data_IF_440756724931
#
_entry.id   IF_440756724931
#
_cell.length_a   1.000
_cell.length_b   1.000
_cell.length_c   1.000
_cell.angle_alpha   90.00
_cell.angle_beta   90.00
_cell.angle_gamma   90.00
#
_symmetry.space_group_name_H-M   'P 1'
#
loop_
_entity.id
_entity.type
_entity.pdbx_description
1 polymer ?
#
# COMPACT_ATOMS: atom_id res chain seq x y z
N UNK A 1 -7.88 -23.52 -4.18
CA UNK A 1 -7.77 -23.92 -3.05
C UNK A 1 -6.72 -23.00 -2.33
N UNK A 2 -7.31 -22.22 -1.01
CA UNK A 2 -6.18 -21.40 -0.39
C UNK A 2 -5.24 -22.24 0.17
N UNK A 3 -3.94 -22.05 -0.02
CA UNK A 3 -3.22 -22.15 0.64
C UNK A 3 -3.21 -21.31 2.15
N UNK A 4 -3.10 -21.75 3.11
CA UNK A 4 -2.83 -20.98 4.59
C UNK A 4 -1.40 -19.99 4.30
N UNK A 5 -2.33 -19.05 4.78
CA UNK A 5 -1.31 -17.76 4.80
C UNK A 5 0.06 -18.04 5.79
N UNK A 6 1.18 -18.15 5.30
CA UNK A 6 2.10 -18.43 6.61
C UNK A 6 2.65 -17.04 6.85
N UNK A 7 2.63 -17.24 8.02
CA UNK A 7 2.87 -15.89 8.69
C UNK A 7 4.40 -16.02 9.78
N UNK A 8 5.74 -15.22 9.66
CA UNK A 8 5.98 -15.14 10.55
C UNK A 8 6.27 -13.63 11.25
N UNK A 9 7.18 -13.55 11.99
CA UNK A 9 7.42 -12.27 12.80
C UNK A 9 8.34 -11.26 11.93
N UNK A 10 8.10 -10.28 11.60
CA UNK A 10 8.67 -9.90 10.90
C UNK A 10 9.79 -9.02 11.40
N UNK A 11 11.14 -9.29 11.17
CA UNK A 11 12.63 -9.15 11.27
C UNK A 11 12.50 -7.63 11.61
N UNK A 12 12.05 -6.56 11.03
CA UNK A 12 11.90 -5.20 10.69
C UNK A 12 11.43 -4.84 11.98
N UNK A 13 9.93 -5.26 12.50
CA UNK A 13 8.72 -4.90 13.12
C UNK A 13 8.60 -5.87 14.34
N UNK A 14 8.88 -6.57 15.09
CA UNK A 14 8.64 -7.48 16.02
C UNK A 14 7.14 -7.47 16.57
N UNK A 15 6.22 -6.37 17.23
CA UNK A 15 5.18 -6.42 17.00
C UNK A 15 4.46 -6.81 15.78
N UNK A 16 4.59 -6.98 14.61
CA UNK A 16 3.76 -7.24 12.97
C UNK A 16 4.51 -8.65 12.96
N UNK A 17 3.31 -9.10 12.21
CA UNK A 17 3.84 -10.45 11.44
C UNK A 17 3.90 -10.16 9.75
N UNK A 18 4.81 -10.63 9.39
CA UNK A 18 4.97 -10.46 7.76
C UNK A 18 4.38 -11.76 6.98
N UNK A 19 4.19 -11.64 5.59
CA UNK A 19 3.88 -12.96 4.78
C UNK A 19 3.82 -12.17 3.33
N UNK A 20 3.98 -12.77 2.78
CA UNK A 20 3.88 -12.45 0.97
C UNK A 20 2.61 -13.17 0.23
N UNK A 21 1.60 -12.35 0.02
CA UNK A 21 0.46 -12.52 -0.89
C UNK A 21 0.52 -12.57 -2.18
N UNK A 22 -0.31 -13.23 -2.98
CA UNK A 22 -0.64 -14.37 -4.41
C UNK A 22 -1.60 -13.16 -4.28
N UNK A 23 -2.37 -12.16 -5.19
CA UNK A 23 -3.55 -11.47 -5.69
C UNK A 23 -4.08 -12.42 -6.59
N UNK A 24 -3.31 -13.47 -7.04
CA UNK A 24 -3.65 -14.44 -8.50
C UNK A 24 -3.58 -13.86 -9.91
N UNK A 25 -3.26 -12.36 -9.70
CA UNK A 25 -3.47 -11.83 -11.53
C UNK A 25 -1.41 -11.62 -11.56
N UNK A 26 -0.89 -12.42 -11.03
CA UNK A 26 0.92 -12.94 -11.36
C UNK A 26 1.36 -11.45 -10.71
N UNK A 27 0.81 -10.81 -9.50
CA UNK A 27 1.34 -9.78 -8.26
C UNK A 27 1.42 -10.59 -7.36
N UNK A 28 2.46 -10.38 -6.39
CA UNK A 28 2.73 -10.79 -5.14
C UNK A 28 3.25 -9.72 -4.53
N UNK A 29 2.29 -9.43 -2.78
CA UNK A 29 2.55 -8.17 -2.23
C UNK A 29 3.37 -8.25 -1.12
N UNK A 30 4.34 -8.14 -0.66
CA UNK A 30 4.74 -7.84 0.49
C UNK A 30 4.04 -7.39 1.43
N UNK A 31 3.50 -8.22 2.87
CA UNK A 31 3.03 -7.32 3.58
C UNK A 31 3.14 -7.73 4.93
N UNK A 32 3.31 -6.62 6.06
CA UNK A 32 2.77 -6.89 7.09
C UNK A 32 1.54 -6.22 8.20
N UNK A 33 1.14 -7.27 8.96
CA UNK A 33 0.46 -7.09 10.13
C UNK A 33 0.15 -7.31 11.15
N UNK A 34 -0.31 -6.31 12.07
CA UNK A 34 -0.21 -6.32 13.55
C UNK A 34 -1.62 -5.97 14.16
N UNK A 35 -1.99 -6.51 15.35
CA UNK A 35 -3.09 -6.42 15.69
C UNK A 35 -4.14 -7.81 15.86
N UNK A 36 -5.29 -7.54 16.62
CA UNK A 36 -5.50 -9.16 16.05
C UNK A 36 -6.76 -8.95 14.71
N UNK A 37 -7.04 -10.08 14.50
CA UNK A 37 -7.66 -10.35 13.28
C UNK A 37 -9.43 -9.89 13.49
N UNK A 38 -9.62 -9.68 15.07
CA UNK A 38 -11.20 -9.41 14.81
C UNK A 38 -11.40 -7.87 14.86
N UNK A 39 -10.30 -7.16 15.17
CA UNK A 39 -10.22 -5.40 15.16
C UNK A 39 -10.59 -5.04 13.69
N UNK A 40 -11.52 -3.51 13.66
CA UNK A 40 -11.54 -3.14 12.55
C UNK A 40 -10.01 -2.82 11.64
N UNK A 41 -10.26 -3.38 10.52
CA UNK A 41 -8.94 -3.15 9.76
C UNK A 41 -8.78 -1.52 9.08
N UNK A 42 -7.40 -1.54 9.42
CA UNK A 42 -6.43 -0.21 8.75
C UNK A 42 -5.41 -0.52 8.01
N UNK A 43 -5.44 -0.20 6.42
CA UNK A 43 -5.11 -0.56 5.08
C UNK A 43 -4.13 1.14 5.18
N UNK A 44 -2.46 0.60 5.41
CA UNK A 44 -1.65 2.11 5.29
C UNK A 44 -0.81 1.60 3.86
N UNK A 45 -1.33 2.59 2.81
CA UNK A 45 -0.65 2.77 1.32
C UNK A 45 0.27 3.93 1.56
N UNK A 46 1.72 3.46 0.99
CA UNK A 46 2.61 4.55 0.61
C UNK A 46 2.55 5.27 -0.31
N UNK A 47 3.51 6.22 -0.41
CA UNK A 47 3.76 6.84 -2.00
C UNK A 47 4.93 6.26 -2.65
N UNK A 48 4.88 6.74 -3.76
CA UNK A 48 5.86 6.33 -5.37
C UNK A 48 7.40 6.24 -4.50
N UNK A 49 7.70 5.02 -4.80
CA UNK A 49 9.36 4.72 -4.56
C UNK A 49 9.55 4.32 -3.15
N UNK A 50 8.62 4.46 -2.28
CA UNK A 50 8.75 4.68 -0.58
C UNK A 50 8.14 3.20 -0.43
N UNK A 51 8.96 1.94 0.46
CA UNK A 51 8.78 1.18 0.81
C UNK A 51 7.59 1.31 2.35
N UNK A 52 6.96 -0.06 2.78
CA UNK A 52 5.64 0.05 3.70
C UNK A 52 6.59 0.46 5.30
N UNK A 53 7.78 0.32 5.13
CA UNK A 53 8.92 0.48 5.99
C UNK A 53 8.65 1.91 6.59
N UNK A 54 8.04 3.07 5.44
CA UNK A 54 8.36 4.22 5.84
C UNK A 54 6.93 4.70 6.85
N UNK A 55 6.21 3.73 6.87
CA UNK A 55 5.21 4.09 7.96
C UNK A 55 6.17 3.73 9.50
N UNK A 56 6.48 4.78 10.12
CA UNK A 56 6.52 4.65 11.52
C UNK A 56 6.21 3.78 12.29
N UNK A 57 6.94 3.19 13.70
CA UNK A 57 6.72 1.77 13.58
C UNK A 57 5.80 2.81 14.88
N UNK A 58 6.23 3.41 15.67
CA UNK A 58 5.29 4.28 16.93
C UNK A 58 3.71 4.61 16.15
N UNK A 59 3.84 4.76 15.31
CA UNK A 59 2.55 4.86 14.36
C UNK A 59 1.22 3.65 14.31
N UNK A 60 2.24 2.95 13.60
CA UNK A 60 1.72 1.31 13.32
C UNK A 60 1.36 0.95 14.87
N UNK A 61 2.10 1.03 15.65
CA UNK A 61 2.07 0.55 17.30
C UNK A 61 1.04 1.26 18.05
N UNK A 62 0.70 2.41 17.62
CA UNK A 62 -0.31 3.19 18.49
C UNK A 62 -1.75 2.93 17.88
N UNK A 63 -1.67 2.79 16.34
CA UNK A 63 -3.35 2.28 16.01
C UNK A 63 -3.72 0.78 16.18
N UNK A 64 -2.27 0.10 16.68
CA UNK A 64 -2.81 -1.42 17.32
C UNK A 64 -2.78 -0.78 19.00
N UNK A 65 -1.91 -0.27 19.73
CA UNK A 65 -2.80 0.07 21.11
C UNK A 65 -4.04 0.25 21.02
N UNK A 66 -4.73 0.86 20.24
CA UNK A 66 -6.44 1.66 20.01
C UNK A 66 -7.15 0.29 19.50
N UNK A 67 -7.10 -0.73 19.33
CA UNK A 67 -7.51 -1.63 18.95
C UNK A 67 -7.86 -2.18 17.18
N UNK A 68 -7.21 -1.81 16.21
CA UNK A 68 -7.40 -1.40 14.66
C UNK A 68 -6.27 -2.77 14.52
N UNK A 69 -6.49 -3.76 13.80
CA UNK A 69 -5.72 -4.88 13.10
C UNK A 69 -4.95 -3.41 11.87
N UNK A 70 -3.86 -3.37 11.69
CA UNK A 70 -3.01 -2.95 11.02
C UNK A 70 -2.35 -3.53 10.20
N UNK A 71 -2.51 -2.57 8.55
CA UNK A 71 -1.58 -3.63 7.51
C UNK A 71 -0.86 -3.04 6.89
N UNK A 72 0.32 -3.00 6.28
CA UNK A 72 1.10 -2.04 5.58
C UNK A 72 1.44 -2.79 4.47
N UNK A 73 1.61 -2.48 3.51
CA UNK A 73 2.13 -3.58 2.04
C UNK A 73 3.37 -2.77 1.25
N UNK A 74 4.13 -3.41 0.74
CA UNK A 74 4.71 -2.82 -0.56
C UNK A 74 4.13 -2.84 -1.82
N UNK A 75 3.76 -1.83 -2.29
CA UNK A 75 3.52 -1.54 -3.85
C UNK A 75 4.46 -2.55 -4.98
N UNK A 76 3.47 -2.62 -5.18
CA UNK A 76 4.08 -3.61 -6.93
C UNK A 76 5.41 -2.85 -7.55
N UNK A 77 6.29 -3.46 -7.60
CA UNK A 77 7.84 -2.99 -7.83
C UNK A 77 8.43 -2.49 -6.91
N UNK A 78 8.19 -2.56 -5.33
CA UNK A 78 8.96 -1.72 -4.64
C UNK A 78 9.09 -2.84 -3.24
N UNK A 79 9.93 -2.86 -2.71
CA UNK A 79 10.71 -3.32 -1.59
C UNK A 79 10.70 -5.25 -2.14
N UNK A 80 9.68 -5.81 -1.54
CA UNK A 80 9.43 -7.62 -1.61
C UNK A 80 8.75 -7.80 -2.27
N UNK A 81 8.37 -6.65 -2.64
CA UNK A 81 6.98 -7.36 -3.97
C UNK A 81 7.25 -7.28 -5.22
N UNK A 82 6.50 -8.15 -5.74
CA UNK A 82 6.67 -8.51 -6.86
C UNK A 82 7.22 -7.46 -8.11
N UNK A 83 8.36 -7.51 -8.97
CA UNK A 83 8.84 -6.91 -9.90
C UNK A 83 8.48 -6.95 -11.11
N UNK A 84 7.80 -6.52 -11.43
CA UNK A 84 6.71 -5.92 -13.33
C UNK A 84 8.09 -5.75 -14.54
N UNK A 85 8.10 -6.93 -14.83
CA UNK A 85 8.92 -6.96 -15.70
C UNK A 85 9.14 -5.88 -17.05
N UNK A 86 9.20 -4.91 -17.31
CA UNK A 86 9.26 -4.20 -19.17
C UNK A 86 9.80 -4.45 -19.42
N UNK A 87 9.43 -4.91 -20.98
CA UNK A 87 10.14 -5.43 -22.10
C UNK A 87 10.43 -4.15 -23.03
N UNK A 88 9.97 -3.14 -22.76
CA UNK A 88 10.58 -1.78 -23.10
C UNK A 88 12.04 -1.35 -22.89
N UNK A 89 12.45 -0.25 -23.52
CA UNK A 89 13.46 0.65 -22.81
C UNK A 89 13.58 0.71 -21.57
N UNK A 90 14.29 1.03 -20.84
CA UNK A 90 13.90 1.42 -19.24
C UNK A 90 13.62 2.87 -18.97
N UNK A 91 12.56 2.58 -18.14
CA UNK A 91 11.89 4.08 -17.91
C UNK A 91 12.69 5.33 -17.03
N UNK A 92 12.63 5.76 -17.41
CA UNK A 92 12.96 7.11 -16.64
C UNK A 92 12.36 7.37 -15.73
N UNK A 93 12.27 7.29 -14.58
CA UNK A 93 11.47 7.21 -13.53
C UNK A 93 11.35 9.03 -13.28
N UNK A 94 12.19 9.47 -13.58
CA UNK A 94 12.05 11.08 -12.95
C UNK A 94 11.34 11.81 -13.89
N UNK A 95 11.72 11.17 -15.36
CA UNK A 95 10.81 11.43 -16.86
C UNK A 95 9.04 11.28 -16.91
N UNK A 96 9.11 10.01 -16.01
CA UNK A 96 7.45 9.54 -15.64
C UNK A 96 6.70 10.86 -14.68
N UNK A 97 7.83 10.78 -13.91
CA UNK A 97 7.20 11.90 -12.33
C UNK A 97 6.50 12.95 -13.43
N UNK A 98 7.70 13.77 -14.01
CA UNK A 98 7.25 15.25 -14.80
C UNK A 98 6.28 15.01 -15.14
N UNK A 99 6.02 14.15 -15.65
CA UNK A 99 5.22 13.69 -17.13
C UNK A 99 3.70 13.82 -16.21
N UNK A 100 3.65 12.73 -15.14
CA UNK A 100 2.47 12.98 -14.49
C UNK A 100 2.23 13.61 -13.88
N UNK A 101 3.12 14.69 -13.08
CA UNK A 101 2.86 16.07 -12.32
C UNK A 101 2.38 16.98 -13.56
N UNK A 102 2.11 17.01 -14.50
CA UNK A 102 1.81 17.92 -15.56
C UNK A 102 0.81 17.21 -16.27
N UNK A 103 0.05 16.20 -15.81
CA UNK A 103 -1.12 15.55 -16.36
C UNK A 103 -1.43 14.96 -17.83
N UNK A 104 0.32 14.71 -18.25
CA UNK A 104 0.14 13.66 -19.62
C UNK A 104 0.73 12.41 -19.32
N UNK A 105 -0.22 11.63 -20.45
CA UNK A 105 -0.25 10.13 -20.55
C UNK A 105 0.90 9.71 -20.44
N UNK A 106 1.30 8.42 -19.55
CA UNK A 106 2.64 7.88 -19.35
C UNK A 106 1.94 7.07 -20.48
N UNK A 107 2.26 6.89 -21.53
CA UNK A 107 2.53 5.66 -22.59
C UNK A 107 3.37 4.82 -22.58
N UNK A 108 3.09 3.49 -22.45
CA UNK A 108 4.38 2.62 -22.46
C UNK A 108 4.55 2.05 -20.70
N UNK A 109 4.04 3.00 -19.94
CA UNK A 109 3.85 2.13 -18.20
C UNK A 109 3.50 0.55 -18.37
N UNK A 110 3.96 -0.22 -17.43
CA UNK A 110 3.34 -1.87 -17.48
C UNK A 110 2.24 -1.64 -16.72
N UNK A 111 1.67 -0.82 -15.74
CA UNK A 111 0.62 -0.91 -15.36
C UNK A 111 0.61 0.84 -14.59
N UNK A 112 -0.83 1.28 -14.25
CA UNK A 112 -1.23 2.60 -13.97
C UNK A 112 -1.93 2.51 -12.53
N UNK A 113 -2.37 3.44 -12.03
CA UNK A 113 -3.03 3.56 -10.94
C UNK A 113 -4.20 2.79 -10.73
N UNK A 114 -4.75 2.67 -11.82
CA UNK A 114 -6.24 1.81 -11.63
C UNK A 114 -5.63 0.17 -11.46
N UNK A 115 -4.63 -0.46 -11.87
CA UNK A 115 -4.42 -1.65 -11.18
C UNK A 115 -3.97 -1.88 -9.96
N UNK A 116 -3.04 -0.67 -9.65
CA UNK A 116 -2.40 -0.60 -8.62
C UNK A 116 -3.95 -0.84 -7.25
N UNK A 117 -5.03 0.27 -7.57
CA UNK A 117 -6.31 0.47 -6.58
C UNK A 117 -6.75 -1.25 -6.79
N UNK A 118 -6.67 -1.84 -8.05
CA UNK A 118 -7.32 -3.15 -7.94
C UNK A 118 -6.61 -4.06 -7.27
N UNK A 119 -5.03 -4.08 -7.14
CA UNK A 119 -4.20 -4.83 -6.36
C UNK A 119 -4.45 -4.89 -4.74
N UNK A 120 -4.87 -3.71 -4.46
CA UNK A 120 -5.39 -2.93 -2.93
C UNK A 120 -6.78 -3.67 -2.72
N UNK A 121 -7.91 -4.01 -3.85
CA UNK A 121 -8.95 -4.75 -3.29
C UNK A 121 -8.58 -6.46 -3.48
N UNK A 122 -7.50 -6.97 -4.55
CA UNK A 122 -7.42 -8.18 -4.52
C UNK A 122 -6.65 -8.40 -2.44
N UNK A 123 -5.68 -7.02 -2.72
CA UNK A 123 -5.62 -7.62 -0.86
C UNK A 123 -6.25 -7.97 -0.07
N UNK A 124 -7.19 -7.18 -0.09
CA UNK A 124 -8.43 -7.30 1.02
C UNK A 124 -9.24 -8.56 0.96
N UNK A 125 -9.60 -8.55 -0.49
CA UNK A 125 -9.88 -10.38 -0.72
C UNK A 125 -9.56 -11.57 0.08
N UNK A 126 -7.87 -11.61 -0.67
CA UNK A 126 -7.08 -12.22 0.16
C UNK A 126 -7.02 -12.27 1.57
N UNK A 127 -7.22 -11.10 2.15
CA UNK A 127 -6.86 -11.06 3.77
C UNK A 127 -8.11 -11.27 4.53
N UNK A 128 -9.68 -11.57 3.40
CA UNK A 128 -10.90 -11.90 4.22
C UNK A 128 -11.66 -10.71 4.84
N UNK A 129 -10.83 -9.56 4.52
CA UNK A 129 -11.50 -8.24 4.92
C UNK A 129 -12.61 -7.62 3.97
N UNK A 130 -13.81 -7.51 4.60
CA UNK A 130 -14.90 -6.71 3.37
C UNK A 130 -14.96 -5.32 3.25
N UNK A 131 -14.42 -4.88 4.51
CA UNK A 131 -14.45 -3.01 4.86
C UNK A 131 -12.72 -2.94 5.57
N UNK A 132 -12.78 -1.99 5.80
CA UNK A 132 -11.39 -0.83 5.81
C UNK A 132 -11.49 0.31 6.25
N UNK A 133 -10.60 1.12 6.88
CA UNK A 133 -10.40 2.13 6.74
C UNK A 133 -9.17 2.52 6.01
N UNK A 134 -8.60 3.35 5.09
CA UNK A 134 -7.89 3.41 4.54
C UNK A 134 -6.96 4.93 5.00
N UNK A 135 -5.67 5.11 4.84
CA UNK A 135 -4.87 5.98 5.00
C UNK A 135 -3.81 6.00 4.12
N UNK A 136 -3.20 7.06 3.14
CA UNK A 136 -2.61 7.46 1.83
C UNK A 136 -1.90 8.25 2.03
N UNK A 137 -0.35 7.96 1.80
CA UNK A 137 0.70 8.52 1.35
C UNK A 137 0.91 9.43 0.46
N UNK A 138 0.73 10.35 -0.11
CA UNK A 138 1.35 10.90 -1.36
C UNK A 138 0.42 10.07 -2.70
N UNK A 139 0.92 9.59 -3.51
CA UNK A 139 0.20 8.60 -4.74
C UNK A 139 -0.79 7.81 -3.75
N UNK A 140 0.18 6.87 -3.23
CA UNK A 140 -1.24 6.30 -1.85
C UNK A 140 -2.52 6.80 -1.70
N UNK A 141 -2.39 8.05 -1.34
CA UNK A 141 -4.07 8.86 -1.36
C UNK A 141 -4.63 8.94 -2.80
N UNK A 142 -3.83 9.01 -3.85
CA UNK A 142 -4.82 8.82 -5.37
C UNK A 142 -4.89 7.10 -5.50
N UNK A 143 -4.06 6.16 -5.09
CA UNK A 143 -4.90 4.80 -4.98
C UNK A 143 -6.16 4.74 -4.18
N UNK A 144 -6.14 5.31 -2.96
CA UNK A 144 -7.13 5.48 -2.25
C UNK A 144 -8.44 5.85 -2.33
N UNK A 145 -8.16 7.10 -3.26
CA UNK A 145 -9.40 7.64 -3.77
C UNK A 145 -10.04 7.16 -5.09
N UNK A 146 -9.19 6.13 -5.74
CA UNK A 146 -9.52 5.38 -6.86
C UNK A 146 -10.09 4.07 -6.18
N UNK A 147 -9.61 3.44 -5.11
CA UNK A 147 -10.63 2.41 -4.23
C UNK A 147 -12.01 2.93 -4.01
N UNK A 148 -11.99 4.03 -3.36
CA UNK A 148 -13.35 4.31 -2.87
C UNK A 148 -14.11 4.72 -4.10
N UNK A 149 -14.20 5.50 -5.31
CA UNK A 149 -14.75 6.10 -6.53
C UNK A 149 -15.08 4.78 -6.82
N UNK A 150 -14.10 3.56 -7.05
CA UNK A 150 -14.89 2.02 -7.58
C UNK A 150 -15.23 1.30 -6.61
N UNK A 151 -14.61 1.14 -5.54
CA UNK A 151 -15.24 0.43 -4.72
C UNK A 151 -15.79 0.64 -3.25
N UNK A 152 -16.46 2.19 -3.17
CA UNK A 152 -16.96 2.46 -1.98
C UNK A 152 -17.59 1.44 -0.34
N UNK A 153 -18.20 0.34 -1.10
CA UNK A 153 -18.50 -0.68 -0.40
C UNK A 153 -17.34 -0.68 0.67
N UNK A 154 -15.95 -1.02 -0.18
CA UNK A 154 -15.15 -1.82 0.66
C UNK A 154 -14.49 -0.98 1.55
N UNK A 155 -14.89 0.68 1.67
CA UNK A 155 -14.28 1.38 2.33
C UNK A 155 -14.95 1.92 3.39
N UNK A 156 -14.56 1.89 4.77
CA UNK A 156 -15.21 3.04 6.14
C UNK A 156 -14.56 4.71 5.83
N UNK A 157 -13.55 4.57 5.82
CA UNK A 157 -13.36 6.11 6.07
C UNK A 157 -11.81 6.37 5.18
N UNK A 158 -11.59 7.52 4.56
CA UNK A 158 -10.25 7.91 4.06
C UNK A 158 -9.24 8.51 4.83
N UNK A 159 -8.01 8.52 4.80
CA UNK A 159 -7.24 9.30 5.51
C UNK A 159 -6.22 9.88 4.93
N UNK A 160 -5.74 11.15 4.06
CA UNK A 160 -5.05 11.17 3.49
C UNK A 160 -3.79 12.19 4.14
N UNK A 161 -2.45 11.92 3.73
CA UNK A 161 -1.19 12.33 4.18
C UNK A 161 -0.58 12.85 3.27
N UNK A 162 -0.41 14.51 3.36
CA UNK A 162 0.49 14.93 2.44
C UNK A 162 1.57 15.05 2.92
N UNK A 163 2.64 15.04 2.06
CA UNK A 163 3.98 15.14 2.30
C UNK A 163 4.30 16.71 2.33
N UNK A 164 4.15 17.51 3.44
CA UNK A 164 4.50 18.49 3.82
C UNK A 164 6.09 18.19 4.70
N UNK A 165 7.21 18.11 3.77
CA UNK A 165 8.28 18.82 4.63
C UNK A 165 8.09 20.29 5.21
N UNK A 166 7.88 20.63 6.21
CA UNK A 166 8.01 21.48 7.02
C UNK A 166 9.52 21.43 7.60
N UNK A 167 10.34 21.79 6.89
CA UNK A 167 11.67 22.60 7.21
C UNK A 167 11.28 23.02 9.12
N UNK A 168 11.97 22.27 9.82
CA UNK A 168 12.22 22.40 10.98
C UNK A 168 13.02 23.34 11.59
N UNK A 169 13.06 24.94 10.81
CA UNK A 169 13.73 25.99 10.81
C UNK A 169 12.49 27.12 11.61
N UNK A 170 11.74 26.98 12.35
CA UNK A 170 11.29 27.93 13.19
C UNK A 170 10.97 28.10 14.69
N UNK A 171 11.86 27.82 15.51
CA UNK A 171 11.98 28.25 16.71
C UNK A 171 13.26 28.77 17.14
#
# INVERSE_FOLDING_TARGET
MNSALQFQISPYTPFMQETSIDLGNGVQLHVEIGGKETDPAILLIMGLGAQMLFWPDFFCKSLIDQGYRVIRFDNRDIGLSSKIRHKGPRLNHLKLMGRFAIGLPNNGAPYNLYDMADDVVMLLDQLGIEKTYIIGASMGGMISHIVAAKHPQRIEKIGLLRNTIEDEKAV
#
